data_IF_757581994965
#
_entry.id   IF_757581994965
#
_cell.length_a   1.000
_cell.length_b   1.000
_cell.length_c   1.000
_cell.angle_alpha   90.00
_cell.angle_beta   90.00
_cell.angle_gamma   90.00
#
_symmetry.space_group_name_H-M   'P 1'
#
loop_
_entity.id
_entity.type
_entity.pdbx_description
1 polymer ?
#
# COMPACT_ATOMS: atom_id res chain seq x y z
N UNK A 1 0.74 4.81 0.06
CA UNK A 1 0.64 3.54 0.86
C UNK A 1 -0.30 3.12 1.02
N UNK A 2 -0.12 1.86 1.62
CA UNK A 2 -1.27 0.69 1.92
C UNK A 2 -1.51 1.02 3.42
N UNK A 3 -2.43 0.83 4.21
CA UNK A 3 -3.31 1.88 5.42
C UNK A 3 -4.23 0.85 5.74
N UNK A 4 -4.43 0.36 7.22
CA UNK A 4 -5.34 -0.38 7.57
C UNK A 4 -6.02 0.65 8.18
N UNK A 5 -7.77 0.85 7.12
CA UNK A 5 -8.94 1.35 7.90
C UNK A 5 -9.40 0.83 9.05
N UNK A 6 -9.72 1.43 9.52
CA UNK A 6 -11.22 0.73 10.85
C UNK A 6 -12.18 1.32 10.86
N UNK A 7 -13.41 1.22 11.30
CA UNK A 7 -14.71 1.55 11.72
C UNK A 7 -15.25 1.49 12.74
N UNK A 8 -14.71 2.13 14.34
CA UNK A 8 -14.99 1.64 15.36
C UNK A 8 -15.63 2.65 16.19
N UNK A 9 -17.15 2.90 16.31
CA UNK A 9 -17.26 4.35 17.69
C UNK A 9 -16.69 4.32 18.16
N UNK A 10 -16.22 6.03 18.11
CA UNK A 10 -15.75 6.31 19.32
C UNK A 10 -13.92 6.29 18.74
N UNK A 11 -13.40 5.74 17.81
CA UNK A 11 -12.45 5.77 17.86
C UNK A 11 -12.02 6.63 16.58
N UNK A 12 -10.94 7.29 16.64
CA UNK A 12 -10.52 8.90 15.67
C UNK A 12 -9.22 8.26 14.74
N UNK A 13 -9.36 8.45 13.61
CA UNK A 13 -7.91 8.30 12.82
C UNK A 13 -6.21 8.05 13.80
N UNK A 14 -5.94 7.44 13.53
CA UNK A 14 -3.97 7.24 14.51
C UNK A 14 -4.25 6.83 15.72
N UNK A 15 -5.88 6.65 16.33
CA UNK A 15 -5.77 5.92 17.77
C UNK A 15 -5.65 4.69 18.04
N UNK A 16 -5.94 3.81 17.16
CA UNK A 16 -5.13 2.50 17.59
C UNK A 16 -3.81 2.40 16.70
N UNK A 17 -3.09 1.72 18.00
CA UNK A 17 -1.37 0.70 17.38
C UNK A 17 -1.86 -0.50 16.89
N UNK A 18 -1.07 -0.77 16.06
CA UNK A 18 -1.21 -2.07 15.83
C UNK A 18 0.20 -2.69 15.63
N UNK A 19 0.53 -4.15 15.45
CA UNK A 19 1.77 -4.39 14.70
C UNK A 19 1.32 -5.69 13.96
N UNK A 20 2.22 -5.72 12.93
CA UNK A 20 2.51 -6.64 12.52
C UNK A 20 1.58 -8.30 12.19
N UNK A 21 2.14 -8.47 13.22
CA UNK A 21 1.19 -10.33 13.92
C UNK A 21 0.03 -9.82 14.54
N UNK A 22 -0.22 -8.86 15.31
CA UNK A 22 -1.71 -8.93 15.33
C UNK A 22 -2.47 -8.80 14.61
N UNK A 23 -2.12 -8.01 13.65
CA UNK A 23 -2.77 -7.39 12.21
C UNK A 23 -2.93 -9.30 11.36
N UNK A 24 -1.89 -9.58 11.24
CA UNK A 24 -1.37 -11.34 10.50
C UNK A 24 -2.80 -12.33 11.44
N UNK A 25 -2.89 -11.98 12.65
CA UNK A 25 -3.69 -12.79 13.53
C UNK A 25 -5.48 -12.52 13.22
N UNK A 26 -5.78 -10.88 13.05
CA UNK A 26 -7.02 -10.51 12.90
C UNK A 26 -7.31 -11.42 11.18
N UNK A 27 -6.60 -10.68 10.63
CA UNK A 27 -6.79 -11.36 9.22
C UNK A 27 -6.68 -13.13 9.15
N UNK A 28 -6.44 -13.94 10.11
CA UNK A 28 -6.59 -15.67 9.99
C UNK A 28 -7.57 -15.72 10.43
N UNK A 29 -8.36 -14.59 11.21
CA UNK A 29 -9.87 -14.86 12.27
C UNK A 29 -9.02 -15.54 13.44
N UNK A 30 -7.78 -15.64 14.28
CA UNK A 30 -7.88 -15.34 15.12
C UNK A 30 -7.96 -15.00 16.73
N UNK A 31 -7.71 -13.66 16.58
CA UNK A 31 -8.49 -12.22 17.01
C UNK A 31 -9.32 -11.63 16.21
N UNK A 32 -10.73 -12.09 17.12
CA UNK A 32 -12.38 -11.88 16.35
C UNK A 32 -12.89 -10.67 17.10
N UNK A 33 -12.44 -9.75 18.38
CA UNK A 33 -12.94 -9.10 18.91
C UNK A 33 -11.98 -7.78 19.02
N UNK A 34 -12.58 -6.82 19.23
CA UNK A 34 -11.29 -5.28 19.36
C UNK A 34 -11.19 -5.40 20.90
N UNK A 35 -11.78 -5.83 21.83
CA UNK A 35 -11.18 -5.82 23.32
C UNK A 35 -10.35 -7.17 23.13
N UNK A 36 -9.74 -7.92 22.58
CA UNK A 36 -8.45 -8.98 22.94
C UNK A 36 -8.06 -8.77 23.67
N UNK A 37 -6.95 -9.20 24.58
CA UNK A 37 -5.81 -9.18 25.43
C UNK A 37 -4.64 -8.26 24.08
N UNK A 38 -4.39 -9.04 23.33
CA UNK A 38 -3.41 -8.23 21.77
C UNK A 38 -3.67 -7.23 21.97
N UNK A 39 -4.76 -6.79 21.35
CA UNK A 39 -4.87 -5.18 21.23
C UNK A 39 -4.92 -4.66 21.96
N UNK A 40 -6.12 -4.71 23.04
CA UNK A 40 -5.53 -4.04 24.19
C UNK A 40 -4.23 -3.73 24.81
N UNK A 41 -3.44 -4.74 24.92
CA UNK A 41 -1.89 -4.57 25.08
C UNK A 41 -1.15 -3.40 24.16
N UNK A 42 -1.60 -3.07 23.39
CA UNK A 42 -1.15 -2.28 22.43
C UNK A 42 -1.87 -0.44 23.11
N UNK A 43 -2.83 -0.50 23.11
CA UNK A 43 -3.79 0.46 23.16
C UNK A 43 -4.39 0.50 25.06
N UNK A 44 -3.25 0.45 26.01
CA UNK A 44 -4.00 1.36 26.89
C UNK A 44 -4.52 2.66 27.21
N UNK A 45 -5.65 2.55 27.52
CA UNK A 45 -6.14 3.58 27.72
C UNK A 45 -7.55 4.50 26.35
N UNK A 46 -7.17 3.36 25.39
CA UNK A 46 -8.01 3.11 24.47
C UNK A 46 -9.65 2.62 24.47
N UNK A 47 -10.82 3.33 25.02
CA UNK A 47 -11.88 2.29 24.95
C UNK A 47 -12.39 1.67 23.89
N UNK A 48 -11.90 0.41 23.83
CA UNK A 48 -11.54 -0.63 22.85
C UNK A 48 -13.06 -1.25 23.13
N UNK A 49 -14.08 -1.86 22.09
CA UNK A 49 -15.01 -2.31 22.50
C UNK A 49 -15.16 -4.03 22.65
N UNK A 50 -15.95 -4.33 23.25
CA UNK A 50 -16.43 -5.94 22.99
C UNK A 50 -17.41 -6.41 21.78
N UNK A 51 -17.19 -5.81 20.59
CA UNK A 51 -17.38 -6.00 19.62
C UNK A 51 -16.32 -6.71 18.44
N UNK A 52 -17.37 -7.95 17.98
CA UNK A 52 -16.98 -8.66 17.03
C UNK A 52 -15.81 -8.19 15.79
N UNK A 53 -15.08 -8.55 15.24
CA UNK A 53 -14.02 -7.21 14.04
C UNK A 53 -14.79 -8.23 12.40
N UNK A 54 -15.24 -7.17 12.15
CA UNK A 54 -15.44 -7.32 10.64
C UNK A 54 -14.52 -7.13 9.44
N UNK A 55 -13.79 -8.20 9.35
CA UNK A 55 -12.75 -7.85 8.47
C UNK A 55 -13.29 -7.74 6.77
N UNK A 56 -12.30 -6.95 6.08
CA UNK A 56 -12.62 -6.53 4.54
C UNK A 56 -11.25 -6.91 3.78
N UNK A 57 -11.55 -7.17 3.07
CA UNK A 57 -10.55 -7.94 1.87
C UNK A 57 -11.44 -7.59 0.76
N UNK A 58 -9.88 -7.55 -0.27
CA UNK A 58 -10.24 -7.27 -1.76
C UNK A 58 -10.67 -8.49 -2.21
N UNK A 59 -11.69 -8.29 -2.92
CA UNK A 59 -12.84 -9.45 -4.15
C UNK A 59 -11.97 -10.15 -5.53
N UNK A 60 -11.05 -8.95 -5.85
CA UNK A 60 -10.42 -9.02 -7.23
C UNK A 60 -9.05 -9.03 -6.96
N UNK A 61 -8.30 -8.90 -8.29
CA UNK A 61 -7.18 -9.35 -8.33
C UNK A 61 -6.44 -8.05 -8.08
N UNK A 62 -5.74 -8.07 -7.18
CA UNK A 62 -5.03 -6.48 -6.29
C UNK A 62 -3.46 -6.13 -6.13
N UNK A 63 -2.62 -5.21 -6.97
CA UNK A 63 -1.44 -4.99 -5.84
C UNK A 63 -1.37 -4.33 -4.58
N UNK A 64 -2.37 -3.77 -4.26
CA UNK A 64 -3.07 -3.33 -2.57
C UNK A 64 -2.75 -4.60 -1.44
N UNK A 65 -3.44 -5.80 -2.41
CA UNK A 65 -3.27 -6.75 -1.57
C UNK A 65 -1.87 -7.72 -1.67
N UNK A 66 -1.07 -7.99 -2.59
CA UNK A 66 -0.19 -8.11 -2.84
C UNK A 66 0.65 -7.55 -1.61
N UNK A 67 0.96 -6.14 -1.75
CA UNK A 67 1.34 -5.37 -0.95
C UNK A 67 0.93 -5.96 0.29
N UNK A 68 -0.23 -6.10 1.06
CA UNK A 68 -0.41 -6.16 2.15
C UNK A 68 -0.43 -7.99 2.75
N UNK A 69 -0.09 -8.50 1.80
CA UNK A 69 -0.20 -9.94 2.34
C UNK A 69 1.39 -9.94 1.96
N UNK A 70 2.39 -9.63 1.28
CA UNK A 70 3.45 -9.85 1.40
C UNK A 70 3.86 -8.97 2.89
N UNK A 71 3.42 -7.74 3.39
CA UNK A 71 3.83 -7.56 4.86
C UNK A 71 3.54 -8.27 5.39
N UNK A 72 2.17 -9.02 5.54
CA UNK A 72 1.73 -10.14 6.79
C UNK A 72 2.94 -11.37 6.75
N UNK A 73 3.29 -11.24 5.28
CA UNK A 73 4.10 -12.79 5.39
C UNK A 73 5.26 -12.77 5.98
N UNK A 74 5.67 -11.03 6.02
CA UNK A 74 7.48 -10.69 6.40
C UNK A 74 6.81 -10.88 8.24
N UNK A 75 5.74 -10.64 8.47
CA UNK A 75 5.92 -10.12 10.47
C UNK A 75 4.88 -11.50 10.73
N UNK A 76 4.27 -12.71 9.83
CA UNK A 76 3.82 -13.35 10.93
C UNK A 76 4.05 -14.42 10.26
N UNK A 77 4.59 -15.24 10.41
CA UNK A 77 4.78 -16.90 10.24
C UNK A 77 3.96 -17.71 9.94
N UNK A 78 2.47 -17.66 10.59
CA UNK A 78 1.32 -18.79 10.63
C UNK A 78 0.72 -18.01 9.19
N UNK A 79 0.54 -16.82 8.84
CA UNK A 79 0.44 -16.34 7.92
C UNK A 79 1.12 -16.85 6.54
N UNK A 80 2.42 -16.45 6.89
CA UNK A 80 3.51 -16.87 5.33
C UNK A 80 3.43 -17.93 4.98
N UNK A 81 2.97 -19.10 5.93
CA UNK A 81 2.72 -20.85 5.65
C UNK A 81 1.27 -21.10 5.63
N UNK A 82 -0.09 -20.80 5.86
CA UNK A 82 -1.18 -21.25 5.43
C UNK A 82 -1.77 -20.20 4.49
N UNK A 83 -1.43 -19.14 4.35
CA UNK A 83 -1.96 -17.93 2.94
C UNK A 83 -0.67 -16.95 2.20
N UNK A 84 0.04 -17.32 2.23
CA UNK A 84 1.20 -16.87 1.59
C UNK A 84 1.17 -15.45 0.96
N UNK A 85 1.27 -15.24 -0.17
CA UNK A 85 0.99 -13.87 -0.53
C UNK A 85 1.50 -13.51 -2.15
N UNK A 86 0.37 -12.75 -2.49
CA UNK A 86 -0.05 -12.90 -4.05
C UNK A 86 -1.05 -11.51 -4.28
N UNK A 87 -1.28 -11.32 -5.67
CA UNK A 87 -2.42 -10.62 -6.04
C UNK A 87 -3.64 -11.14 -5.73
N UNK A 88 -3.89 -12.34 -5.82
CA UNK A 88 -5.43 -12.98 -4.72
C UNK A 88 -4.48 -14.13 -3.98
N UNK A 89 -5.37 -14.35 -3.01
CA UNK A 89 -4.87 -15.71 -1.91
C UNK A 89 -6.35 -15.88 -1.27
N UNK A 90 -6.22 -17.39 -0.77
CA UNK A 90 -7.38 -18.15 -0.25
C UNK A 90 -7.30 -17.32 1.16
N UNK A 91 -8.43 -15.98 1.35
CA UNK A 91 -8.65 -15.80 2.94
C UNK A 91 -8.87 -16.55 3.11
N UNK A 92 -8.63 -16.83 5.19
CA UNK A 92 -9.40 -17.50 5.72
C UNK A 92 -10.46 -17.17 6.35
N UNK A 93 -10.72 -15.50 5.89
CA UNK A 93 -12.07 -14.85 6.15
C UNK A 93 -11.79 -13.31 5.75
N UNK A 94 -13.01 -12.27 5.99
CA UNK A 94 -13.82 -11.43 5.32
C UNK A 94 -14.53 -11.14 4.07
N UNK A 95 -14.95 -10.20 4.41
CA UNK A 95 -15.55 -9.97 3.21
C UNK A 95 -15.15 -8.99 1.91
N UNK A 96 -15.88 -9.39 0.77
CA UNK A 96 -15.09 -9.29 -0.24
C UNK A 96 -15.78 -7.60 -0.68
N UNK A 97 -14.35 -6.76 -0.81
CA UNK A 97 -14.87 -5.33 -1.51
C UNK A 97 -13.91 -5.39 -3.22
N UNK A 98 -14.59 -5.09 -3.98
CA UNK A 98 -13.89 -4.89 -5.27
C UNK A 98 -13.27 -3.49 -5.70
N UNK A 99 -12.23 -3.62 -5.89
CA UNK A 99 -11.26 -2.27 -5.42
C UNK A 99 -11.15 -1.95 -4.23
N UNK A 100 -10.20 -0.72 -4.21
CA UNK A 100 -9.96 0.24 -3.19
C UNK A 100 -11.18 0.89 -2.71
N UNK A 101 -12.08 1.34 -3.43
CA UNK A 101 -13.82 2.26 -3.46
C UNK A 101 -14.33 1.38 -2.42
N UNK A 102 -14.58 -0.81 -3.11
CA UNK A 102 -15.56 -1.16 -2.31
C UNK A 102 -14.60 -1.29 -1.39
N UNK A 103 -13.95 -1.73 -0.49
CA UNK A 103 -13.24 -2.01 0.32
C UNK A 103 -13.46 -0.81 1.36
N UNK A 104 -13.38 0.37 0.88
CA UNK A 104 -13.34 1.68 1.81
C UNK A 104 -15.13 1.99 1.90
N UNK A 105 -15.79 1.63 1.06
CA UNK A 105 -17.39 1.55 1.01
C UNK A 105 -18.04 0.86 2.25
N UNK A 106 -17.30 -0.61 2.14
CA UNK A 106 -17.23 -1.39 3.06
C UNK A 106 -17.01 -1.20 4.50
N UNK A 107 -16.57 -0.34 5.10
CA UNK A 107 -15.52 -0.37 5.73
C UNK A 107 -16.16 0.82 6.93
N UNK A 108 -16.64 2.13 6.01
CA UNK A 108 -17.23 2.86 6.40
C UNK A 108 -19.11 2.58 6.78
N UNK A 109 -19.43 1.77 6.05
CA UNK A 109 -21.16 1.19 6.72
C UNK A 109 -21.07 0.01 7.50
N UNK A 110 -19.82 -0.61 7.82
CA UNK A 110 -19.76 -2.05 8.92
C UNK A 110 -19.12 -1.71 9.89
N UNK A 111 -19.83 -1.21 10.78
CA UNK A 111 -19.38 -1.15 12.45
C UNK A 111 -18.86 -2.11 12.85
N UNK A 112 -17.25 -1.83 13.59
CA UNK A 112 -16.48 -2.86 13.81
C UNK A 112 -15.62 -3.50 12.84
N UNK A 113 -15.52 -3.17 11.98
CA UNK A 113 -15.01 -3.21 10.78
C UNK A 113 -13.14 -3.33 10.59
N UNK A 114 -12.71 -3.91 9.69
CA UNK A 114 -11.20 -3.22 9.49
C UNK A 114 -10.71 -3.77 8.02
N UNK A 115 -10.55 -3.11 7.49
CA UNK A 115 -9.97 -3.13 6.24
C UNK A 115 -8.84 -2.59 5.37
N UNK A 116 -7.93 -2.71 4.34
CA UNK A 116 -6.33 -2.36 3.98
C UNK A 116 -7.19 -1.44 2.62
N UNK A 117 -6.49 -0.17 2.59
CA UNK A 117 -6.93 0.90 1.34
C UNK A 117 -5.55 1.15 0.96
N UNK A 118 -5.30 2.27 -0.27
CA UNK A 118 -4.32 2.69 -0.53
C UNK A 118 -4.57 4.68 0.33
N UNK A 119 -3.78 5.09 0.48
CA UNK A 119 -3.73 5.95 1.60
C UNK A 119 -4.97 7.23 1.07
N UNK A 120 -4.60 7.02 -0.27
CA UNK A 120 -5.31 8.47 -0.49
C UNK A 120 -7.47 8.23 -0.20
N UNK A 121 -7.42 6.87 -0.46
CA UNK A 121 -8.75 6.70 -0.10
C UNK A 121 -9.37 6.62 1.51
N UNK A 122 -8.22 6.04 2.61
CA UNK A 122 -8.54 6.67 3.59
C UNK A 122 -8.44 8.12 3.86
N UNK A 123 -7.95 8.79 3.67
CA UNK A 123 -7.44 10.49 3.48
C UNK A 123 -9.04 11.28 3.03
N UNK A 124 -9.47 10.92 1.69
CA UNK A 124 -10.48 11.56 1.10
C UNK A 124 -11.96 11.23 1.26
N UNK A 125 -11.92 9.75 1.89
CA UNK A 125 -12.87 9.10 3.30
C UNK A 125 -13.13 9.39 4.49
N UNK A 126 -12.27 10.29 4.79
CA UNK A 126 -12.03 10.81 5.98
C UNK A 126 -12.13 9.65 7.06
N UNK A 127 -11.61 8.54 6.74
CA UNK A 127 -11.86 6.66 7.42
C UNK A 127 -10.66 7.16 8.66
N UNK A 128 -10.80 6.58 9.81
CA UNK A 128 -9.94 6.18 10.77
C UNK A 128 -8.53 5.14 10.39
N UNK A 129 -7.74 5.65 10.00
CA UNK A 129 -6.52 4.18 10.48
C UNK A 129 -5.73 4.32 11.45
N UNK A 130 -5.15 3.03 11.71
CA UNK A 130 -4.58 2.94 12.26
C UNK A 130 -2.81 3.49 12.33
N UNK A 131 -2.10 3.08 13.95
CA UNK A 131 -0.55 3.58 13.55
C UNK A 131 0.07 1.80 13.57
N UNK A 132 1.04 2.04 12.54
CA UNK A 132 1.51 0.74 12.76
C UNK A 132 3.04 0.75 13.41
N UNK A 133 3.80 -0.51 13.79
CA UNK A 133 4.65 -1.15 14.41
C UNK A 133 5.77 -1.07 12.98
N UNK A 134 6.35 -0.39 12.84
CA UNK A 134 7.81 -0.85 11.95
C UNK A 134 8.58 -1.54 12.57
N UNK A 135 9.60 -2.09 11.58
CA UNK A 135 10.62 -3.09 11.51
C UNK A 135 11.86 -2.47 12.67
N UNK A 136 11.67 -1.17 12.78
CA UNK A 136 12.58 -0.58 14.01
C UNK A 136 11.94 -0.90 15.35
N UNK A 137 11.11 -0.87 15.87
CA UNK A 137 9.60 -1.56 16.48
C UNK A 137 9.10 0.03 17.14
N UNK A 138 9.17 1.05 16.27
CA UNK A 138 8.74 2.57 16.30
C UNK A 138 6.95 2.52 15.83
N UNK A 139 6.23 3.13 16.41
CA UNK A 139 4.52 3.50 16.05
C UNK A 139 4.72 4.54 14.83
N UNK A 140 4.39 4.24 13.60
CA UNK A 140 4.50 5.58 12.84
C UNK A 140 2.64 5.25 11.68
N UNK A 141 2.98 6.88 11.90
CA UNK A 141 1.63 7.11 11.54
C UNK A 141 1.43 7.58 9.78
N UNK A 142 0.60 6.63 8.73
CA UNK A 142 0.54 6.89 7.38
C UNK A 142 1.02 8.48 6.89
N UNK A 143 1.84 8.71 6.47
CA UNK A 143 2.20 10.12 6.10
C UNK A 143 2.73 10.04 4.89
N UNK A 144 3.08 11.29 3.17
CA UNK A 144 4.08 11.23 2.47
C UNK A 144 5.45 11.30 3.48
N UNK A 145 5.94 11.96 4.25
CA UNK A 145 7.33 11.50 4.66
C UNK A 145 7.92 9.81 5.26
N UNK A 146 6.69 9.18 6.12
CA UNK A 146 6.51 7.99 6.28
C UNK A 146 6.69 7.20 5.16
N UNK A 147 6.14 7.21 3.71
CA UNK A 147 6.28 6.60 2.51
C UNK A 147 7.50 6.51 2.06
N UNK A 148 8.22 7.96 2.08
CA UNK A 148 8.92 8.39 1.41
C UNK A 148 10.63 7.65 2.01
N UNK A 149 9.92 7.99 3.75
CA UNK A 149 11.32 6.94 4.56
C UNK A 149 11.57 5.55 3.80
N UNK A 150 10.28 4.68 3.88
CA UNK A 150 10.73 3.32 3.69
C UNK A 150 10.72 3.42 2.36
N UNK A 151 11.22 4.00 1.34
CA UNK A 151 11.60 4.31 0.18
C UNK A 151 12.98 4.37 -0.30
N UNK A 152 13.66 5.08 0.91
CA UNK A 152 15.16 6.02 0.63
C UNK A 152 16.11 5.27 0.73
N UNK A 153 15.94 3.90 0.36
CA UNK A 153 16.61 2.43 1.24
C UNK A 153 17.01 1.61 -0.03
N UNK A 154 16.10 1.58 -1.61
CA UNK A 154 15.39 1.31 -2.47
C UNK A 154 16.82 1.19 -3.61
N UNK A 155 17.83 0.39 -4.43
CA UNK A 155 18.31 0.45 -5.27
C UNK A 155 17.50 0.42 -6.89
N UNK A 156 17.19 1.92 -6.74
CA UNK A 156 16.32 2.20 -8.07
C UNK A 156 17.03 1.41 -9.12
N UNK A 157 18.51 2.02 -9.72
CA UNK A 157 19.52 2.02 -10.47
C UNK A 157 19.73 0.36 -11.06
N UNK A 158 19.84 -0.10 -9.63
CA UNK A 158 19.72 -2.16 -10.07
C UNK A 158 18.78 -2.72 -10.37
N UNK A 159 17.26 -2.24 -10.18
CA UNK A 159 15.78 -2.78 -10.06
C UNK A 159 14.90 -1.86 -10.02
N UNK A 160 13.71 -2.24 -11.04
CA UNK A 160 12.47 -1.05 -10.36
C UNK A 160 11.77 -2.13 -9.94
N UNK A 161 11.98 -3.43 -9.83
CA UNK A 161 11.26 -4.60 -8.76
C UNK A 161 11.98 -4.07 -7.69
N UNK A 162 11.29 -3.31 -6.59
CA UNK A 162 11.70 -2.85 -5.15
C UNK A 162 10.81 -2.85 -4.66
N UNK A 163 10.38 -4.04 -3.59
CA UNK A 163 9.36 -4.52 -2.84
C UNK A 163 9.79 -3.21 -1.12
N UNK A 164 9.19 -2.32 -0.78
CA UNK A 164 9.30 -1.64 0.15
C UNK A 164 8.43 -2.23 1.14
N UNK A 165 7.87 -2.72 1.54
CA UNK A 165 6.99 -3.19 2.80
C UNK A 165 8.18 -3.65 3.90
N UNK A 166 8.04 -3.44 5.18
CA UNK A 166 8.81 -3.69 6.14
C UNK A 166 10.07 -2.82 6.12
N UNK A 167 10.30 -2.36 5.51
CA UNK A 167 11.80 -1.53 5.09
C UNK A 167 12.33 -0.88 6.65
N UNK A 168 13.56 -1.03 6.82
CA UNK A 168 13.92 -0.54 7.99
C UNK A 168 14.38 1.05 8.51
N UNK A 169 14.33 1.48 9.22
CA UNK A 169 14.32 3.07 9.54
C UNK A 169 12.94 3.46 10.48
N UNK A 170 13.49 4.16 11.48
CA UNK A 170 12.82 5.08 12.64
C UNK A 170 11.49 5.12 11.77
N UNK A 171 11.56 6.24 10.67
CA UNK A 171 10.13 6.95 10.23
C UNK A 171 9.23 5.70 9.32
N UNK A 172 9.96 5.18 8.79
CA UNK A 172 8.95 4.25 7.86
C UNK A 172 8.42 3.46 7.80
N UNK A 173 7.20 3.87 6.80
CA UNK A 173 5.70 3.28 6.71
C UNK A 173 5.53 1.76 6.56
N UNK A 174 5.76 0.69 6.92
CA UNK A 174 5.52 -0.84 7.07
C UNK A 174 4.82 -1.16 5.76
N UNK A 175 3.86 -0.57 5.10
CA UNK A 175 3.40 -1.30 4.26
C UNK A 175 3.25 -0.41 2.83
N UNK A 176 4.70 -0.16 2.23
CA UNK A 176 4.41 1.36 1.05
C UNK A 176 5.27 0.36 -0.08
N UNK A 177 5.09 0.94 -1.34
CA UNK A 177 5.01 -0.23 -2.49
C UNK A 177 4.74 1.03 -3.60
N UNK A 178 5.75 0.77 -4.73
CA UNK A 178 5.64 1.58 -5.65
C UNK A 178 4.48 0.62 -6.64
N UNK A 179 3.68 1.93 -7.20
CA UNK A 179 2.97 1.51 -8.91
C UNK A 179 3.88 1.24 -10.36
N UNK A 180 3.18 0.49 -10.65
CA UNK A 180 4.17 1.05 -12.47
C UNK A 180 3.25 0.70 -13.31
N UNK A 181 3.96 1.43 -14.23
CA UNK A 181 3.19 1.27 -15.89
C UNK A 181 4.39 0.52 -16.78
N UNK A 182 3.03 -0.53 -17.34
CA UNK A 182 3.84 -1.64 -18.14
C UNK A 182 3.43 -1.01 -19.72
N UNK A 183 4.54 -1.18 -20.35
CA UNK A 183 4.75 -0.89 -22.20
C UNK A 183 5.49 -2.23 -22.21
N UNK A 184 4.94 -2.57 -23.88
CA UNK A 184 5.58 -3.31 -24.63
C UNK A 184 7.51 -2.86 -24.78
N UNK A 185 8.16 -3.35 -25.12
CA UNK A 185 9.51 -3.15 -24.83
C UNK A 185 9.62 -2.94 -26.74
N UNK A 186 8.86 -3.73 -27.33
CA UNK A 186 9.05 -3.08 -28.39
C UNK A 186 7.58 -2.86 -29.06
N UNK A 187 7.17 -1.47 -29.86
CA UNK A 187 6.37 -0.69 -29.82
C UNK A 187 6.15 -1.14 -31.71
N UNK A 188 4.97 -1.88 -31.86
CA UNK A 188 4.22 -2.03 -33.46
C UNK A 188 3.74 -0.34 -33.29
N UNK A 189 3.20 0.03 -32.47
CA UNK A 189 3.16 1.17 -32.98
C UNK A 189 3.98 2.72 -32.24
N UNK A 190 4.50 2.90 -32.46
CA UNK A 190 5.93 3.90 -32.59
C UNK A 190 5.05 5.85 -31.97
N UNK A 191 4.50 5.89 -33.00
CA UNK A 191 3.41 7.34 -32.13
C UNK A 191 2.76 7.30 -30.91
N UNK A 192 2.49 6.25 -31.07
CA UNK A 192 1.34 6.12 -29.53
C UNK A 192 2.50 5.93 -28.51
N UNK A 193 3.26 5.25 -28.27
CA UNK A 193 4.12 5.05 -27.33
C UNK A 193 5.03 6.56 -27.16
N UNK A 194 5.32 7.15 -28.26
CA UNK A 194 5.68 8.87 -27.54
C UNK A 194 5.03 9.44 -27.53
N UNK A 195 3.97 9.35 -27.43
CA UNK A 195 2.56 10.60 -26.78
C UNK A 195 2.45 9.83 -25.40
N UNK A 196 2.45 8.58 -24.71
CA UNK A 196 2.70 7.90 -23.63
C UNK A 196 3.66 8.33 -22.97
N UNK A 197 4.94 8.22 -23.70
CA UNK A 197 6.20 8.59 -22.98
C UNK A 197 6.17 10.22 -22.29
N UNK A 198 5.19 11.16 -23.32
CA UNK A 198 5.81 12.05 -23.17
C UNK A 198 4.47 12.83 -22.22
N UNK A 199 3.27 11.82 -22.55
CA UNK A 199 2.57 12.35 -21.01
C UNK A 199 3.45 12.05 -19.55
N UNK A 200 3.91 10.88 -19.47
CA UNK A 200 4.62 10.78 -18.04
C UNK A 200 6.36 11.46 -17.96
N UNK A 201 6.67 11.79 -18.99
CA UNK A 201 7.79 13.03 -18.86
C UNK A 201 7.15 14.40 -18.54
N UNK A 202 5.46 14.48 -18.99
CA UNK A 202 5.24 15.46 -18.59
C UNK A 202 4.73 15.58 -17.18
N UNK A 203 4.47 14.55 -16.61
CA UNK A 203 3.68 14.45 -15.40
C UNK A 203 4.85 14.50 -14.59
N UNK A 204 6.39 13.56 -14.79
CA UNK A 204 7.13 13.55 -13.81
C UNK A 204 7.91 15.60 -13.79
N UNK A 205 7.90 15.82 -14.97
CA UNK A 205 8.33 17.25 -14.97
C UNK A 205 7.70 18.33 -14.29
N UNK A 206 6.10 18.38 -14.09
CA UNK A 206 5.32 19.16 -13.76
C UNK A 206 3.50 18.84 -12.48
N UNK A 207 3.87 17.35 -12.89
CA UNK A 207 3.10 17.03 -12.21
C UNK A 207 2.94 16.70 -10.88
N UNK A 208 4.48 16.81 -9.76
CA UNK A 208 4.40 16.77 -8.56
C UNK A 208 3.47 17.52 -7.97
N UNK A 209 3.05 18.55 -7.32
CA UNK A 209 1.91 19.58 -7.00
C UNK A 209 1.30 18.60 -7.53
N UNK A 210 0.44 18.34 -8.54
CA UNK A 210 -0.40 17.52 -8.75
C UNK A 210 -0.99 16.34 -7.94
N UNK A 211 0.05 15.23 -8.00
CA UNK A 211 0.15 14.32 -7.13
C UNK A 211 -0.14 14.15 -5.34
N UNK A 212 0.66 15.31 -4.95
CA UNK A 212 0.83 16.14 -3.69
C UNK A 212 -0.49 16.43 -3.42
N UNK A 213 -1.43 17.13 -4.19
CA UNK A 213 -2.78 17.14 -4.30
C UNK A 213 -3.55 16.01 -4.03
N UNK A 214 -3.50 15.41 -4.37
CA UNK A 214 -4.31 14.29 -4.18
C UNK A 214 -4.14 12.93 -3.38
N UNK A 215 -2.91 13.38 -2.62
CA UNK A 215 -2.39 12.75 -1.12
C UNK A 215 -1.20 11.19 -1.78
N UNK A 216 -0.91 11.73 -2.95
CA UNK A 216 0.25 10.69 -3.90
C UNK A 216 1.39 11.04 -3.32
N UNK A 217 2.42 10.39 -3.08
CA UNK A 217 3.76 10.77 -3.10
C UNK A 217 4.60 11.05 -4.45
N UNK A 218 4.98 11.92 -4.62
CA UNK A 218 5.71 12.32 -6.17
C UNK A 218 7.13 11.61 -6.18
N UNK A 219 7.59 10.82 -7.06
CA UNK A 219 8.78 9.83 -7.36
C UNK A 219 10.00 11.12 -6.97
N UNK A 220 10.88 10.06 -6.07
CA UNK A 220 12.15 11.26 -6.07
C UNK A 220 12.73 11.34 -7.49
N UNK A 221 13.59 12.88 -7.43
CA UNK A 221 14.05 13.37 -9.10
C UNK A 221 14.75 12.00 -9.14
N UNK A 222 15.67 11.61 -8.57
CA UNK A 222 16.84 10.32 -8.77
C UNK A 222 16.23 9.65 -9.58
N UNK A 223 15.12 9.09 -9.25
CA UNK A 223 14.24 7.47 -9.68
C UNK A 223 13.89 8.37 -10.86
N UNK A 224 13.26 9.16 -10.95
CA UNK A 224 12.76 9.92 -12.20
C UNK A 224 13.61 9.86 -13.51
N UNK A 225 14.76 10.29 -13.15
CA UNK A 225 16.37 10.42 -13.88
C UNK A 225 16.62 8.91 -14.19
N UNK A 226 16.52 7.90 -13.40
CA UNK A 226 16.65 6.55 -13.99
C UNK A 226 15.74 5.95 -15.04
N UNK A 227 14.29 6.21 -14.52
CA UNK A 227 13.38 6.18 -15.28
C UNK A 227 13.82 6.40 -16.92
N UNK A 228 14.00 7.64 -16.98
CA UNK A 228 14.15 8.15 -18.04
C UNK A 228 15.30 7.54 -19.24
N UNK A 229 16.42 7.56 -18.28
CA UNK A 229 17.23 6.59 -18.85
C UNK A 229 16.60 5.15 -19.43
N UNK A 230 16.34 4.52 -18.71
CA UNK A 230 15.41 2.65 -18.89
C UNK A 230 14.70 3.16 -20.27
N UNK A 231 13.81 4.23 -20.94
CA UNK A 231 13.53 4.16 -21.70
C UNK A 231 13.80 3.94 -23.30
N UNK A 232 15.27 3.96 -23.45
CA UNK A 232 15.81 3.47 -24.52
C UNK A 232 15.75 2.23 -24.73
N UNK A 233 15.52 1.55 -23.68
CA UNK A 233 14.86 0.42 -24.37
C UNK A 233 13.73 -0.28 -24.50
N UNK A 234 12.89 0.63 -25.17
CA UNK A 234 11.47 0.51 -25.68
C UNK A 234 12.08 1.32 -26.85
N UNK A 235 11.50 0.38 -28.14
CA UNK A 235 12.28 0.36 -29.31
C UNK A 235 10.93 0.18 -30.42
N UNK A 236 11.12 0.55 -31.45
CA UNK A 236 10.24 0.56 -32.57
C UNK A 236 10.18 -0.87 -33.57
N UNK A 237 9.78 -1.32 -34.39
CA UNK A 237 9.95 -2.30 -35.45
C UNK A 237 10.92 -2.92 -36.11
N UNK A 238 12.02 -1.71 -35.82
CA UNK A 238 13.00 -1.52 -36.43
C UNK A 238 14.11 -2.02 -35.36
N UNK A 239 14.23 -1.47 -34.12
CA UNK A 239 15.42 -1.44 -33.08
C UNK A 239 15.22 -0.28 -33.06
N UNK A 240 14.80 0.44 -33.40
CA UNK A 240 15.36 1.89 -33.05
C UNK A 240 14.75 2.38 -31.83
N UNK A 241 15.15 3.37 -30.90
CA UNK A 241 14.61 3.76 -29.27
C UNK A 241 13.40 4.89 -29.80
N UNK A 242 12.47 4.51 -29.16
CA UNK A 242 10.94 5.44 -29.49
C UNK A 242 11.40 6.57 -29.19
N UNK A 243 11.34 8.11 -30.12
CA UNK A 243 11.71 9.18 -30.06
C UNK A 243 10.38 10.25 -28.70
N UNK A 244 11.15 10.28 -27.02
CA UNK A 244 10.85 10.91 -26.41
C UNK A 244 10.69 12.61 -26.85
N UNK A 245 11.52 13.46 -27.41
CA UNK A 245 11.30 14.68 -27.84
C UNK A 245 10.95 14.94 -29.05
#
# INVERSE_FOLDING_TARGET
GVVPVVNIKGISAGQIKMTGAVLGDIYLGKITKWNDPAIAALNAGVPLPDAAIAVVRRADGSGTTFLFTNYLSKVNPEWKTKVGEGTAVNWPTGAGGKGNEGVSAFVQRLPNSIGYVEYAYAKQNKQAHVQMRNASGAYVQPSDTAFKAAAAGAEWAKSFYQILTEQPGKDSWPITGATFIMMHAKQDKPAQATQSLKFFDWAYGSGDKMADDLDYVPMPDAVKAVIRQSWVKITDGAGKAVAVK
#
